data_IF_198030348547
#
_entry.id   IF_198030348547
#
_cell.length_a   1.000
_cell.length_b   1.000
_cell.length_c   1.000
_cell.angle_alpha   90.00
_cell.angle_beta   90.00
_cell.angle_gamma   90.00
#
_symmetry.space_group_name_H-M   'P 1'
#
loop_
_entity.id
_entity.type
_entity.pdbx_description
1 polymer ?
#
# COMPACT_ATOMS: atom_id res chain seq x y z
N UNK A 1 2.53 -12.43 -29.43
CA UNK A 1 2.94 -12.98 -28.25
C UNK A 1 2.16 -11.80 -27.12
N UNK A 2 0.98 -12.14 -27.13
CA UNK A 2 -0.30 -11.57 -26.51
C UNK A 2 0.52 -10.60 -25.29
N UNK A 3 1.09 -9.48 -24.57
CA UNK A 3 1.20 -9.18 -23.59
C UNK A 3 -0.75 -8.79 -23.19
N UNK A 4 -0.83 -10.12 -22.48
CA UNK A 4 -1.59 -9.53 -21.23
C UNK A 4 -1.30 -8.23 -20.38
N UNK A 5 -1.90 -7.07 -20.23
CA UNK A 5 -1.78 -6.15 -19.68
C UNK A 5 -2.71 -6.52 -18.30
N UNK A 6 -1.48 -6.45 -17.66
CA UNK A 6 -1.87 -7.04 -15.80
C UNK A 6 -2.44 -5.97 -15.43
N UNK A 7 -3.74 -5.76 -15.34
CA UNK A 7 -4.55 -4.83 -14.79
C UNK A 7 -4.48 -4.69 -13.13
N UNK A 8 -3.85 -3.84 -12.52
CA UNK A 8 -4.47 -3.67 -11.08
C UNK A 8 -5.62 -4.16 -10.41
N UNK A 9 -6.15 -5.21 -9.93
CA UNK A 9 -7.31 -5.38 -9.04
C UNK A 9 -7.89 -4.43 -8.23
N UNK A 10 -9.17 -4.04 -8.81
CA UNK A 10 -9.89 -2.52 -8.02
C UNK A 10 -9.95 -2.14 -6.32
N UNK A 11 -10.47 -3.83 -5.54
CA UNK A 11 -9.90 -4.05 -4.11
C UNK A 11 -8.65 -4.08 -3.87
N UNK A 12 -6.92 -4.03 -4.04
CA UNK A 12 -6.04 -4.15 -4.17
C UNK A 12 -5.68 -3.55 -2.65
N UNK A 13 -5.94 -2.18 -2.69
CA UNK A 13 -5.87 -1.36 -0.98
C UNK A 13 -6.54 -2.14 -0.22
N UNK A 14 -7.31 -3.11 -0.56
CA UNK A 14 -7.87 -4.29 0.55
C UNK A 14 -7.61 -5.59 0.77
N UNK A 15 -6.72 -5.95 0.10
CA UNK A 15 -5.58 -7.16 -0.19
C UNK A 15 -4.56 -6.80 1.16
N UNK A 16 -4.99 -8.20 1.69
CA UNK A 16 -3.91 -8.18 3.30
C UNK A 16 -3.36 -10.20 2.91
N UNK A 17 -2.65 -10.05 3.65
CA UNK A 17 -1.89 -11.42 3.88
C UNK A 17 -1.25 -11.97 2.56
N UNK A 18 -1.99 -13.44 2.74
CA UNK A 18 -1.82 -14.23 1.46
C UNK A 18 -2.45 -13.80 0.11
N UNK A 19 -3.90 -13.15 0.49
CA UNK A 19 -4.48 -12.36 -0.90
C UNK A 19 -3.41 -11.34 -1.52
N UNK A 20 -3.10 -10.26 -0.80
CA UNK A 20 -1.65 -9.23 -1.45
C UNK A 20 -1.03 -10.01 -1.86
N UNK A 21 0.15 -11.55 -1.04
CA UNK A 21 1.20 -12.37 -1.53
C UNK A 21 1.40 -12.30 -3.37
N UNK A 22 0.12 -13.38 -3.25
CA UNK A 22 -0.52 -13.93 -4.01
C UNK A 22 -0.67 -12.71 -5.28
N UNK A 23 -1.21 -11.63 -5.63
CA UNK A 23 -1.35 -10.90 -6.40
C UNK A 23 0.24 -10.48 -6.79
N UNK A 24 1.08 -9.76 -5.46
CA UNK A 24 2.41 -9.85 -5.68
C UNK A 24 2.80 -10.54 -6.68
N UNK A 25 2.93 -11.63 -6.14
CA UNK A 25 3.57 -13.11 -7.08
C UNK A 25 3.59 -13.16 -8.89
N UNK A 26 1.82 -12.82 -8.71
CA UNK A 26 1.44 -12.89 -10.11
C UNK A 26 1.88 -11.57 -11.05
N UNK A 27 1.90 -10.24 -10.31
CA UNK A 27 2.15 -9.14 -10.48
C UNK A 27 3.68 -8.53 -10.95
N UNK A 28 4.55 -9.12 -9.90
CA UNK A 28 6.04 -8.81 -10.14
C UNK A 28 6.76 -9.79 -10.18
N UNK A 29 6.14 -11.22 -10.04
CA UNK A 29 6.90 -12.57 -9.79
C UNK A 29 7.47 -12.95 -8.58
N UNK A 30 7.13 -14.11 -8.14
CA UNK A 30 7.65 -14.87 -7.12
C UNK A 30 8.80 -14.57 -5.93
N UNK A 31 9.62 -13.76 -6.51
CA UNK A 31 10.96 -13.26 -6.12
C UNK A 31 10.71 -12.03 -5.28
N UNK A 32 9.86 -11.23 -5.98
CA UNK A 32 9.37 -9.76 -5.08
C UNK A 32 8.84 -10.37 -4.15
N UNK A 33 7.65 -11.33 -4.22
CA UNK A 33 6.96 -11.65 -3.28
C UNK A 33 7.44 -11.76 -1.97
N UNK A 34 8.46 -12.94 -2.17
CA UNK A 34 9.47 -13.60 -1.02
C UNK A 34 10.17 -12.35 -0.20
N UNK A 35 10.72 -11.75 -0.47
CA UNK A 35 10.97 -10.14 -0.44
C UNK A 35 10.36 -9.73 0.80
N UNK A 36 9.11 -9.69 -0.11
CA UNK A 36 7.79 -8.76 0.85
C UNK A 36 7.47 -9.61 1.73
N UNK A 37 7.44 -10.70 2.12
CA UNK A 37 6.47 -12.04 3.17
C UNK A 37 7.60 -11.89 4.48
N UNK A 38 9.35 -12.02 3.30
CA UNK A 38 9.88 -12.17 4.70
C UNK A 38 10.53 -11.01 5.56
N UNK A 39 9.85 -9.92 4.75
CA UNK A 39 9.50 -8.47 6.11
C UNK A 39 7.74 -8.24 6.46
N UNK A 40 7.35 -9.66 6.65
CA UNK A 40 6.06 -9.49 6.82
C UNK A 40 5.48 -7.60 6.01
N UNK A 41 5.66 -7.23 4.87
CA UNK A 41 4.95 -6.36 4.43
C UNK A 41 4.11 -7.22 3.43
N UNK A 42 2.71 -7.30 4.54
CA UNK A 42 1.88 -7.93 3.91
C UNK A 42 0.34 -6.95 3.64
N UNK A 43 0.61 -5.79 3.25
CA UNK A 43 -0.44 -5.22 2.41
C UNK A 43 0.31 -3.65 1.36
N UNK A 44 -0.66 -3.05 0.89
CA UNK A 44 -0.55 -1.94 0.19
C UNK A 44 0.01 -0.81 1.05
N UNK A 45 -0.80 -0.27 2.50
CA UNK A 45 -0.09 0.33 3.50
C UNK A 45 1.28 0.61 3.66
N UNK A 46 1.73 -0.72 4.56
CA UNK A 46 2.92 -1.15 4.81
C UNK A 46 3.61 -1.01 3.62
N UNK A 47 3.92 -2.04 2.69
CA UNK A 47 4.35 -1.75 1.03
C UNK A 47 5.19 -0.04 0.98
N UNK A 48 3.59 0.68 0.87
CA UNK A 48 3.74 2.05 0.66
C UNK A 48 4.76 2.93 1.46
N UNK A 49 4.35 2.58 2.55
CA UNK A 49 4.86 3.22 4.21
C UNK A 49 6.56 2.43 3.96
N UNK A 50 6.98 1.85 3.59
CA UNK A 50 8.35 1.45 4.02
C UNK A 50 9.29 2.01 2.32
N UNK A 51 10.26 2.64 3.20
CA UNK A 51 11.25 3.19 2.21
C UNK A 51 11.60 2.85 1.03
N UNK A 52 12.82 1.57 1.45
CA UNK A 52 13.47 0.46 0.61
C UNK A 52 13.06 -0.91 1.45
N UNK A 53 12.61 -1.40 0.52
CA UNK A 53 12.14 -3.02 0.95
C UNK A 53 13.46 -4.06 0.65
N UNK A 54 13.94 -3.49 -0.30
CA UNK A 54 15.44 -4.18 -0.70
C UNK A 54 16.52 -4.21 0.07
N UNK A 55 16.54 -3.21 1.20
CA UNK A 55 17.70 -2.69 2.29
C UNK A 55 17.90 -4.33 3.11
N UNK A 56 16.87 -5.01 3.19
CA UNK A 56 16.93 -6.30 4.27
C UNK A 56 17.73 -7.21 3.34
N UNK A 57 18.05 -7.05 2.32
CA UNK A 57 19.40 -7.98 1.26
C UNK A 57 20.68 -7.04 1.93
N UNK A 58 21.18 -6.23 2.77
CA UNK A 58 22.15 -5.82 2.82
C UNK A 58 22.64 -6.22 4.16
N UNK A 59 21.54 -7.03 5.00
CA UNK A 59 22.11 -7.08 6.36
C UNK A 59 22.56 -8.76 5.85
N UNK A 60 24.15 -8.88 6.74
CA UNK A 60 24.62 -9.98 7.14
C UNK A 60 23.70 -10.80 8.17
N UNK A 61 22.88 -11.72 8.29
CA UNK A 61 22.26 -12.53 8.51
C UNK A 61 22.49 -13.94 7.88
N UNK A 62 22.37 -15.37 8.79
CA UNK A 62 22.32 -16.73 8.19
C UNK A 62 21.13 -16.64 7.66
N UNK A 63 19.69 -15.80 8.25
CA UNK A 63 18.83 -16.20 7.48
C UNK A 63 18.57 -15.20 6.55
N UNK A 64 19.10 -14.47 5.82
CA UNK A 64 18.51 -14.17 4.62
C UNK A 64 19.21 -14.84 3.75
N UNK A 65 20.24 -15.30 3.66
CA UNK A 65 20.90 -16.79 2.75
C UNK A 65 20.10 -17.05 1.88
N UNK A 66 19.35 -17.62 1.41
CA UNK A 66 18.27 -18.16 0.77
C UNK A 66 17.82 -17.30 -0.05
N UNK A 67 17.00 -16.16 0.69
CA UNK A 67 16.54 -14.78 -0.06
C UNK A 67 17.50 -14.68 -1.07
N UNK A 68 18.79 -14.03 -1.02
CA UNK A 68 20.18 -13.49 -1.53
C UNK A 68 20.34 -14.46 -2.58
N UNK A 69 20.19 -16.00 -2.54
CA UNK A 69 21.13 -16.75 -3.69
C UNK A 69 19.88 -16.49 -4.72
N UNK A 70 18.48 -16.30 -4.25
CA UNK A 70 17.96 -15.88 -5.50
C UNK A 70 17.68 -15.10 -5.95
N UNK A 71 17.81 -13.91 -5.65
CA UNK A 71 17.67 -12.18 -5.95
C UNK A 71 19.13 -11.35 -6.16
N UNK A 72 19.68 -11.49 -5.55
CA UNK A 72 21.18 -11.03 -5.25
C UNK A 72 22.39 -12.06 -6.85
N UNK A 73 23.39 -11.45 -6.81
CA UNK A 73 24.56 -12.08 -7.43
C UNK A 73 25.75 -11.57 -6.35
N UNK A 74 26.37 -12.65 -5.68
CA UNK A 74 27.49 -12.57 -5.29
C UNK A 74 29.10 -12.31 -5.87
N UNK A 75 29.43 -10.79 -5.55
CA UNK A 75 30.56 -10.54 -6.10
C UNK A 75 31.60 -11.01 -5.81
N UNK A 76 32.97 -10.93 -6.41
CA UNK A 76 34.35 -11.38 -6.30
C UNK A 76 34.86 -11.32 -4.78
N UNK A 77 34.03 -10.15 -4.29
CA UNK A 77 34.97 -9.52 -2.32
C UNK A 77 33.47 -10.15 -1.23
N UNK A 78 32.48 -11.49 -1.89
CA UNK A 78 32.09 -12.15 -1.10
C UNK A 78 30.68 -11.14 -0.76
N UNK A 79 30.85 -9.94 -1.23
CA UNK A 79 29.31 -8.93 -1.38
C UNK A 79 28.48 -9.63 -1.98
N UNK A 80 26.96 -9.11 -1.65
CA UNK A 80 25.95 -9.06 -2.68
C UNK A 80 25.33 -7.88 -3.25
N UNK A 81 24.96 -7.76 -4.42
CA UNK A 81 24.09 -7.11 -5.08
C UNK A 81 22.92 -7.66 -5.64
N UNK A 82 21.71 -6.81 -5.62
CA UNK A 82 20.34 -6.97 -5.89
C UNK A 82 20.39 -6.89 -7.13
N UNK A 83 19.38 -8.04 -7.93
CA UNK A 83 19.78 -8.45 -9.33
C UNK A 83 18.51 -7.06 -10.27
N UNK A 84 19.08 -6.20 -11.29
CA UNK A 84 18.48 -5.34 -11.76
C UNK A 84 17.27 -5.19 -11.83
N UNK A 85 16.97 -6.67 -12.12
CA UNK A 85 15.64 -6.89 -12.92
C UNK A 85 14.38 -6.91 -11.58
N UNK A 86 14.93 -7.56 -10.58
CA UNK A 86 14.27 -7.39 -9.69
C UNK A 86 14.01 -5.42 -8.85
N UNK A 87 15.20 -5.09 -8.77
CA UNK A 87 14.88 -3.36 -8.71
C UNK A 87 13.89 -2.78 -9.53
N UNK A 88 13.87 -2.93 -10.58
CA UNK A 88 12.65 -2.67 -11.86
C UNK A 88 11.76 -2.90 -11.33
N UNK A 89 11.69 -4.67 -10.66
CA UNK A 89 9.82 -4.63 -10.66
C UNK A 89 9.76 -4.36 -9.31
N UNK A 90 10.34 -4.07 -8.37
CA UNK A 90 10.03 -3.31 -6.87
C UNK A 90 9.70 -1.65 -7.13
N UNK A 91 10.39 -1.35 -7.91
CA UNK A 91 9.87 0.20 -8.31
C UNK A 91 9.00 0.45 -9.41
N UNK A 92 8.84 -0.82 -10.52
CA UNK A 92 7.29 -0.41 -11.06
C UNK A 92 6.30 -0.54 -9.92
N UNK A 93 5.94 -1.80 -9.42
CA UNK A 93 5.19 -2.19 -8.18
C UNK A 93 4.62 -0.97 -7.83
N UNK A 94 5.82 -0.54 -6.90
CA UNK A 94 5.83 0.90 -5.94
C UNK A 94 5.12 1.90 -6.57
N UNK A 95 5.19 2.59 -7.41
CA UNK A 95 4.97 3.18 -8.82
C UNK A 95 3.53 3.33 -9.53
N UNK A 96 3.13 2.29 -9.53
CA UNK A 96 1.79 1.64 -9.77
C UNK A 96 0.56 2.02 -9.07
N UNK A 97 1.43 0.98 -7.58
CA UNK A 97 0.55 0.96 -6.19
C UNK A 97 0.19 2.46 -5.80
N UNK A 98 1.09 3.53 -5.58
CA UNK A 98 1.13 4.84 -5.62
C UNK A 98 0.43 5.48 -6.45
N UNK A 99 0.15 5.40 -8.05
CA UNK A 99 -0.70 6.08 -8.56
C UNK A 99 -2.36 5.90 -8.15
N UNK A 100 -2.23 4.29 -8.19
CA UNK A 100 -3.72 4.02 -7.74
C UNK A 100 -4.24 4.53 -6.45
N UNK A 101 -3.49 4.39 -5.34
CA UNK A 101 -3.58 5.66 -3.87
C UNK A 101 -4.18 7.05 -4.70
N UNK A 102 -3.40 7.49 -5.36
CA UNK A 102 -3.36 8.99 -5.59
C UNK A 102 -4.79 9.12 -6.54
N UNK A 103 -5.11 8.10 -7.77
CA UNK A 103 -6.80 7.86 -8.10
C UNK A 103 -7.10 7.98 -7.14
N UNK A 104 -7.76 7.39 -6.01
CA UNK A 104 -8.69 7.06 -5.14
C UNK A 104 -9.19 7.95 -4.44
N UNK A 105 -7.72 8.64 -3.61
CA UNK A 105 -7.79 10.18 -2.91
C UNK A 105 -8.17 11.16 -3.92
N UNK A 106 -8.42 11.35 -5.21
CA UNK A 106 -8.60 12.20 -6.12
C UNK A 106 -10.31 12.38 -6.45
N UNK A 107 -10.82 11.30 -6.59
CA UNK A 107 -12.22 10.57 -6.95
C UNK A 107 -12.97 11.29 -5.46
N UNK A 108 -12.81 11.30 -4.48
CA UNK A 108 -13.03 11.35 -2.72
C UNK A 108 -13.86 12.58 -2.82
N UNK A 109 -13.49 13.86 -3.46
CA UNK A 109 -13.27 15.16 -3.51
C UNK A 109 -14.41 15.65 -4.33
N UNK A 110 -14.96 15.13 -4.74
CA UNK A 110 -16.15 15.63 -5.71
C UNK A 110 -17.44 15.31 -5.04
N UNK A 111 -17.67 15.58 -3.71
CA UNK A 111 -19.23 16.26 -3.62
C UNK A 111 -19.27 17.29 -3.39
N UNK A 112 -20.61 17.89 -4.45
CA UNK A 112 -20.81 19.01 -4.58
C UNK A 112 -21.52 19.50 -3.75
N UNK A 113 -20.79 20.82 -2.84
CA UNK A 113 -21.15 21.48 -2.45
C UNK A 113 -22.72 22.07 -2.81
N UNK A 114 -23.54 21.29 -3.00
CA UNK A 114 -25.04 22.01 -3.17
C UNK A 114 -26.00 21.19 -2.85
N UNK A 115 -26.00 20.80 -1.26
CA UNK A 115 -27.48 20.81 -0.77
C UNK A 115 -28.13 22.00 0.33
N UNK A 116 -28.73 22.51 -0.92
CA UNK A 116 -29.39 23.79 -0.09
C UNK A 116 -30.31 23.49 0.76
N UNK A 117 -30.41 23.34 2.02
CA UNK A 117 -31.21 23.06 3.30
C UNK A 117 -32.29 24.05 2.74
N UNK A 118 -33.61 23.27 2.30
CA UNK A 118 -34.52 24.41 2.46
C UNK A 118 -35.00 24.33 3.58
N UNK A 119 -35.42 25.19 4.16
CA UNK A 119 -35.94 25.35 5.55
C UNK A 119 -37.74 24.94 5.13
N UNK A 120 -38.14 23.97 5.70
CA UNK A 120 -39.69 24.03 6.17
C UNK A 120 -39.65 23.00 7.48
N UNK A 121 -40.87 23.79 8.40
CA UNK A 121 -40.91 23.06 9.91
C UNK A 121 -42.12 21.96 9.67
N UNK A 122 -41.35 21.26 10.82
CA UNK A 122 -42.13 20.29 11.40
C UNK A 122 -41.83 18.96 12.41
N UNK A 123 -41.41 19.14 13.21
CA UNK A 123 -41.82 17.54 14.36
C UNK A 123 -40.48 16.74 14.39
N UNK A 124 -40.35 17.12 15.89
CA UNK A 124 -39.85 15.78 17.00
C UNK A 124 -38.46 15.27 16.74
N UNK A 125 -37.61 15.13 17.57
CA UNK A 125 -37.19 15.16 19.08
C UNK A 125 -36.05 14.47 19.84
N UNK A 126 -35.13 15.10 20.26
CA UNK A 126 -33.99 14.80 21.17
C UNK A 126 -33.35 15.87 21.95
N UNK A 127 -33.66 16.16 22.87
CA UNK A 127 -33.33 16.16 24.37
C UNK A 127 -32.12 16.09 24.54
N UNK A 128 -31.52 17.11 25.22
CA UNK A 128 -30.81 16.87 26.50
C UNK A 128 -29.51 16.91 25.82
N UNK A 129 -28.40 17.26 26.43
CA UNK A 129 -28.29 18.33 28.25
C UNK A 129 -26.97 19.35 27.71
N UNK A 130 -27.09 20.72 28.68
CA UNK A 130 -26.38 20.99 29.69
C UNK A 130 -25.44 22.18 28.58
N UNK A 131 -24.93 23.05 29.24
CA UNK A 131 -24.81 23.28 31.03
C UNK A 131 -24.79 25.09 30.91
N UNK A 132 -25.52 25.43 31.31
CA UNK A 132 -25.85 27.24 32.41
C UNK A 132 -24.79 27.69 31.88
N UNK A 133 -24.05 28.74 32.07
CA UNK A 133 -24.08 30.36 33.00
C UNK A 133 -24.25 31.40 32.65
N UNK A 134 -25.46 31.73 33.29
CA UNK A 134 -25.88 33.28 33.70
C UNK A 134 -25.13 34.37 34.43
N UNK A 135 -25.08 35.26 33.89
CA UNK A 135 -24.94 36.57 34.90
C UNK A 135 -24.59 37.89 33.85
N UNK A 136 -26.22 38.62 34.16
CA UNK A 136 -26.61 39.66 33.78
C UNK A 136 -26.56 40.82 35.48
N UNK A 137 -25.55 42.22 35.14
CA UNK A 137 -25.62 42.91 35.87
C UNK A 137 -25.40 44.18 35.04
#
# INVERSE_FOLDING_TARGET
MLTKSFDIPQNIMDLEGNEFFDFIKQYSGEKVANILEFQDISNVNCFLACNDPLEILSFDSNDLLDLKKTTCVKLNNNSFTVLPGIKSKMNLLKSTLMKKCNALKKGVSKIPSNIILTNHPSVNTLVNNSINISTDA
#
